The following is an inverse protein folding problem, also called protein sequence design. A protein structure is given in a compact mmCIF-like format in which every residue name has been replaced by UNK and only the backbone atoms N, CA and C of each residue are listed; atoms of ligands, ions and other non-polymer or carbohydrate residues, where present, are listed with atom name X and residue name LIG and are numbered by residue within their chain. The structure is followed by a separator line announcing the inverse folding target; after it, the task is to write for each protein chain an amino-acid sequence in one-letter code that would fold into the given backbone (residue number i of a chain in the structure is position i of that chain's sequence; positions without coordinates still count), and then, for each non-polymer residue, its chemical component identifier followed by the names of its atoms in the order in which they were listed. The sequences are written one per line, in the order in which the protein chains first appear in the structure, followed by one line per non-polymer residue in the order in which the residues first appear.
data_IF_602510040305
#
_entry.id   IF_602510040305
#
_cell.length_a   1.000
_cell.length_b   1.000
_cell.length_c   1.000
_cell.angle_alpha   90.00
_cell.angle_beta   90.00
_cell.angle_gamma   90.00
#
_symmetry.space_group_name_H-M   'P 1'
#
loop_
_entity.id
_entity.type
_entity.pdbx_description
1 polymer ?
#
# COMPACT_ATOMS: atom_id res chain seq x y z
N UNK A 1 7.79 27.45 28.93
CA UNK A 1 7.02 27.26 30.24
C UNK A 1 6.62 25.79 30.11
N UNK A 2 7.42 24.86 30.95
CA UNK A 2 7.27 23.57 31.00
C UNK A 2 5.92 22.98 31.38
N UNK A 3 5.41 22.03 30.80
CA UNK A 3 4.39 21.16 30.85
C UNK A 3 4.27 20.62 32.31
N UNK A 4 5.58 20.35 33.05
CA UNK A 4 5.56 19.67 34.29
C UNK A 4 5.48 20.60 35.48
N UNK A 5 5.02 21.50 35.16
CA UNK A 5 4.57 22.97 36.33
C UNK A 5 2.95 22.83 36.18
N UNK A 6 2.53 22.38 35.05
CA UNK A 6 0.85 22.67 34.90
C UNK A 6 -0.02 21.02 35.45
N UNK A 7 0.95 20.11 35.64
CA UNK A 7 0.83 19.26 36.53
C UNK A 7 0.52 19.34 38.09
N UNK A 8 1.41 19.66 38.67
CA UNK A 8 1.35 20.11 39.95
C UNK A 8 0.62 20.98 40.51
N UNK A 9 -0.15 21.91 39.58
CA UNK A 9 -0.86 22.78 40.50
C UNK A 9 -2.42 21.89 40.27
N UNK A 10 -2.63 21.10 39.17
CA UNK A 10 -4.25 20.40 39.24
C UNK A 10 -3.93 19.13 40.15
N UNK A 11 -3.63 19.25 40.99
CA UNK A 11 -3.56 18.02 42.09
C UNK A 11 -3.84 18.72 43.47
N UNK A 12 -3.91 19.82 43.80
CA UNK A 12 -4.19 20.17 45.10
C UNK A 12 -5.44 20.79 45.48
N UNK A 13 -6.57 21.39 44.49
CA UNK A 13 -7.77 21.56 44.80
C UNK A 13 -8.49 20.53 45.11
N UNK A 14 -9.44 20.45 46.51
CA UNK A 14 -10.67 19.67 46.44
C UNK A 14 -11.96 20.20 45.66
N UNK A 15 -12.12 19.74 44.41
CA UNK A 15 -12.66 20.08 43.47
C UNK A 15 -13.63 18.75 44.26
N UNK A 16 -14.83 18.87 44.11
CA UNK A 16 -15.80 18.35 44.66
C UNK A 16 -16.14 17.35 43.07
N UNK A 17 -15.84 15.83 42.56
CA UNK A 17 -16.33 14.82 41.27
C UNK A 17 -17.61 14.79 41.05
N UNK A 18 -18.35 15.82 41.25
CA UNK A 18 -19.97 16.49 40.93
C UNK A 18 -19.32 17.68 40.27
N UNK A 19 -19.17 18.23 40.26
CA UNK A 19 -18.57 19.74 39.19
C UNK A 19 -17.64 19.44 37.98
N UNK A 20 -16.74 18.53 37.91
CA UNK A 20 -16.14 17.86 36.47
C UNK A 20 -16.95 17.12 35.76
N UNK A 21 -17.33 16.42 36.79
CA UNK A 21 -18.64 15.92 35.49
C UNK A 21 -20.01 16.85 34.69
N UNK A 22 -20.00 17.95 35.44
CA UNK A 22 -21.09 19.41 35.20
C UNK A 22 -20.31 19.59 34.11
N UNK A 23 -18.72 20.24 33.83
CA UNK A 23 -18.11 20.78 32.96
C UNK A 23 -17.83 20.24 31.97
N UNK A 24 -17.28 18.92 32.09
CA UNK A 24 -16.97 18.23 30.57
C UNK A 24 -18.80 17.90 29.91
N UNK A 25 -20.02 17.82 30.91
CA UNK A 25 -20.98 18.06 30.06
C UNK A 25 -21.60 19.29 29.19
N UNK A 26 -20.98 19.95 29.50
CA UNK A 26 -21.33 21.60 28.93
C UNK A 26 -20.61 21.72 28.13
N UNK A 27 -19.88 21.37 27.87
CA UNK A 27 -18.60 21.37 26.67
C UNK A 27 -18.61 20.72 25.87
N UNK A 28 -19.67 19.92 25.81
CA UNK A 28 -19.79 18.71 24.66
C UNK A 28 -20.84 19.54 23.48
N UNK A 29 -21.53 20.54 24.54
CA UNK A 29 -22.97 20.57 23.15
C UNK A 29 -23.12 22.14 22.85
N UNK A 30 -22.32 22.45 22.36
CA UNK A 30 -21.85 23.71 21.31
C UNK A 30 -21.03 23.71 20.45
N UNK A 31 -20.42 22.43 19.97
CA UNK A 31 -19.90 22.29 18.65
C UNK A 31 -21.13 22.04 17.50
N UNK A 32 -21.33 23.35 17.71
CA UNK A 32 -22.64 23.58 16.33
C UNK A 32 -22.12 23.16 15.05
N UNK A 33 -22.50 22.01 14.82
CA UNK A 33 -22.30 21.39 13.36
C UNK A 33 -22.49 22.70 12.41
N UNK A 34 -21.29 23.46 12.57
CA UNK A 34 -20.64 23.95 10.77
C UNK A 34 -20.06 22.80 10.08
N UNK A 35 -21.62 22.27 9.94
CA UNK A 35 -21.58 21.35 8.42
C UNK A 35 -20.52 22.20 7.40
N UNK A 36 -19.16 21.59 8.15
CA UNK A 36 -18.41 21.84 6.71
C UNK A 36 -19.03 21.78 5.27
N UNK A 37 -19.31 22.82 4.52
CA UNK A 37 -20.10 22.81 2.92
C UNK A 37 -19.30 21.71 2.56
N UNK A 38 -19.46 20.77 2.49
CA UNK A 38 -18.98 19.46 1.52
C UNK A 38 -18.72 20.13 0.02
N UNK A 39 -17.91 20.30 -0.37
CA UNK A 39 -17.88 20.49 -1.45
C UNK A 39 -17.24 19.63 -2.16
N UNK A 40 -17.14 20.11 -3.57
CA UNK A 40 -16.45 18.88 -4.39
C UNK A 40 -15.25 19.21 -4.41
N UNK A 41 -14.09 18.41 -4.09
CA UNK A 41 -12.24 18.28 -3.90
C UNK A 41 -12.20 18.27 -5.11
N UNK A 42 -11.83 19.50 -5.72
CA UNK A 42 -11.12 20.06 -7.41
C UNK A 42 -10.33 20.24 -7.22
N UNK A 43 -9.30 19.18 -8.20
CA UNK A 43 -7.68 19.65 -8.51
C UNK A 43 -7.23 19.84 -9.78
N UNK A 44 -6.12 20.44 -9.92
CA UNK A 44 -5.46 19.99 -11.05
C UNK A 44 -5.25 18.53 -11.98
N UNK A 45 -5.19 18.44 -12.95
CA UNK A 45 -5.55 17.74 -13.93
C UNK A 45 -4.13 16.26 -13.70
N UNK A 46 -3.12 16.88 -13.18
CA UNK A 46 -1.93 15.81 -13.00
C UNK A 46 -1.96 15.29 -11.47
N UNK A 47 -2.10 16.04 -10.64
CA UNK A 47 -2.94 15.62 -8.82
C UNK A 47 -3.50 14.30 -9.08
N UNK A 48 -5.00 14.95 -9.71
CA UNK A 48 -5.86 13.91 -10.27
C UNK A 48 -5.88 12.41 -10.80
N UNK A 49 -4.59 12.51 -11.60
CA UNK A 49 -4.35 11.60 -12.55
C UNK A 49 -2.94 11.03 -11.54
N UNK A 50 -2.63 11.14 -10.65
CA UNK A 50 -1.70 10.65 -9.37
C UNK A 50 -2.98 10.13 -8.15
N UNK A 51 -3.55 10.44 -8.45
CA UNK A 51 -4.80 9.83 -7.22
C UNK A 51 -5.44 9.12 -7.77
N UNK A 52 -6.04 9.11 -9.60
CA UNK A 52 -6.68 8.05 -9.92
C UNK A 52 -5.89 6.80 -9.95
N UNK A 53 -4.07 6.96 -10.53
CA UNK A 53 -3.34 6.25 -10.30
C UNK A 53 -3.07 5.39 -9.17
N UNK A 54 -2.66 6.15 -7.80
CA UNK A 54 -2.94 5.40 -6.92
C UNK A 54 -4.04 4.87 -5.95
N UNK A 55 -5.22 5.25 -6.25
CA UNK A 55 -6.51 4.51 -5.74
C UNK A 55 -7.35 4.29 -6.56
N UNK A 56 -7.26 3.99 -7.60
CA UNK A 56 -7.81 3.16 -8.98
C UNK A 56 -9.00 4.28 -9.59
N UNK A 57 -9.27 5.47 -8.80
CA UNK A 57 -10.40 6.13 -8.93
C UNK A 57 -10.67 6.51 -10.40
N UNK A 58 -11.72 6.41 -10.94
CA UNK A 58 -11.63 7.48 -12.03
C UNK A 58 -11.91 8.86 -12.06
N UNK A 59 -10.97 9.07 -12.81
CA UNK A 59 -11.36 10.87 -13.03
C UNK A 59 -12.26 11.34 -13.53
N UNK A 60 -12.97 12.20 -12.82
CA UNK A 60 -14.10 13.32 -13.72
C UNK A 60 -13.77 14.79 -13.88
N UNK A 61 -13.61 14.78 -15.64
CA UNK A 61 -13.39 15.79 -16.00
C UNK A 61 -14.32 16.68 -16.36
N UNK A 62 -14.44 18.09 -15.64
CA UNK A 62 -15.89 19.25 -15.75
C UNK A 62 -14.91 20.30 -16.52
N UNK A 63 -15.72 20.70 -17.55
CA UNK A 63 -14.68 21.48 -18.60
C UNK A 63 -16.11 22.81 -18.05
N UNK A 64 -15.83 23.95 -17.90
CA UNK A 64 -16.70 24.93 -17.60
C UNK A 64 -16.21 26.39 -18.24
N UNK A 65 -17.37 27.16 -18.74
CA UNK A 65 -17.33 28.44 -18.98
C UNK A 65 -17.60 29.45 -17.82
N UNK A 66 -16.73 30.56 -17.42
CA UNK A 66 -17.55 31.62 -16.30
C UNK A 66 -18.07 32.26 -17.02
N UNK A 67 -19.13 32.63 -16.79
CA UNK A 67 -20.65 33.52 -16.82
C UNK A 67 -21.18 33.40 -15.22
N UNK A 68 -21.77 34.60 -14.89
CA UNK A 68 -22.35 34.71 -14.01
C UNK A 68 -23.08 33.12 -13.80
N UNK A 69 -24.37 33.26 -14.24
CA UNK A 69 -24.74 31.93 -14.22
C UNK A 69 -24.12 30.88 -13.73
N UNK A 70 -23.21 30.95 -14.30
CA UNK A 70 -22.72 29.33 -14.08
C UNK A 70 -21.83 29.44 -12.15
N UNK A 71 -21.90 30.34 -11.79
CA UNK A 71 -21.61 30.36 -10.25
C UNK A 71 -23.20 29.72 -9.60
N UNK A 72 -24.27 30.40 -10.05
CA UNK A 72 -25.74 29.45 -9.62
C UNK A 72 -25.73 27.84 -10.20
N UNK A 73 -25.27 27.51 -11.19
CA UNK A 73 -25.36 26.24 -11.73
C UNK A 73 -24.37 25.42 -10.77
N UNK A 74 -22.92 26.04 -10.46
CA UNK A 74 -22.26 25.51 -9.76
C UNK A 74 -22.17 25.33 -8.44
N UNK A 75 -22.73 26.39 -7.67
CA UNK A 75 -23.04 26.65 -6.21
C UNK A 75 -24.12 25.68 -6.25
N UNK A 76 -25.60 25.21 -7.19
CA UNK A 76 -26.19 24.29 -6.74
C UNK A 76 -26.05 22.95 -7.02
N UNK A 77 -25.48 22.66 -7.90
CA UNK A 77 -24.88 20.95 -8.08
C UNK A 77 -24.06 20.72 -7.08
N UNK A 78 -22.98 21.06 -7.51
CA UNK A 78 -21.92 20.59 -6.95
C UNK A 78 -22.05 20.78 -5.27
N UNK A 79 -22.85 21.66 -4.70
CA UNK A 79 -23.03 21.17 -3.58
C UNK A 79 -24.13 20.30 -2.98
N UNK A 80 -24.65 19.62 -3.89
CA UNK A 80 -25.89 19.03 -3.60
C UNK A 80 -25.11 17.58 -3.37
N UNK A 81 -25.64 17.33 -1.62
CA UNK A 81 -25.02 15.97 -0.96
C UNK A 81 -25.12 14.82 -2.10
N UNK A 82 -25.79 14.47 -2.71
CA UNK A 82 -26.29 13.39 -3.21
C UNK A 82 -24.66 13.38 -4.24
N UNK A 83 -24.84 14.56 -5.42
CA UNK A 83 -23.81 14.71 -5.75
C UNK A 83 -22.52 14.63 -5.46
N UNK A 84 -22.14 15.01 -3.97
CA UNK A 84 -21.22 15.43 -3.46
C UNK A 84 -20.34 14.19 -2.81
N UNK A 85 -21.88 13.14 -2.78
CA UNK A 85 -21.22 11.86 -1.90
C UNK A 85 -20.87 11.20 -2.98
N UNK A 86 -21.39 11.35 -3.95
CA UNK A 86 -20.59 10.49 -5.53
C UNK A 86 -19.51 10.60 -5.95
N UNK A 87 -19.10 12.03 -5.78
CA UNK A 87 -17.99 12.70 -6.76
C UNK A 87 -16.50 12.75 -5.89
N UNK A 88 -17.07 11.95 -4.44
CA UNK A 88 -15.59 11.21 -3.91
C UNK A 88 -15.19 9.74 -3.95
N UNK A 89 -16.16 9.51 -4.85
CA UNK A 89 -15.66 8.05 -5.48
C UNK A 89 -14.25 8.39 -7.15
N UNK A 90 -14.36 9.17 -7.45
CA UNK A 90 -13.92 10.12 -8.55
C UNK A 90 -12.60 11.37 -7.72
N UNK A 91 -11.38 11.29 -9.04
CA UNK A 91 -10.45 12.35 -8.65
C UNK A 91 -11.18 13.47 -9.91
N UNK A 92 -11.71 14.58 -9.05
CA UNK A 92 -12.24 15.49 -9.74
C UNK A 92 -11.33 16.62 -10.15
N UNK A 93 -11.69 17.02 -11.71
CA UNK A 93 -10.93 18.34 -12.39
C UNK A 93 -11.74 19.25 -12.63
N UNK A 94 -11.44 20.48 -12.59
CA UNK A 94 -12.05 21.44 -13.06
C UNK A 94 -11.16 22.08 -14.01
N UNK A 95 -11.54 22.49 -14.96
CA UNK A 95 -10.82 22.60 -16.28
C UNK A 95 -11.98 23.73 -17.20
N UNK A 96 -11.19 25.32 -16.69
CA UNK A 96 -11.56 26.09 -17.25
C UNK A 96 -11.63 26.52 -19.17
N UNK A 97 -12.66 26.38 -19.67
CA UNK A 97 -12.56 26.46 -21.12
C UNK A 97 -12.08 27.19 -21.71
N UNK A 98 -11.92 28.41 -20.99
CA UNK A 98 -10.45 29.19 -21.57
C UNK A 98 -9.02 29.06 -21.80
N UNK A 99 -8.77 28.14 -21.10
CA UNK A 99 -7.61 27.35 -21.58
C UNK A 99 -7.51 26.31 -22.28
N UNK A 100 -8.75 25.65 -23.07
CA UNK A 100 -8.80 24.96 -23.98
C UNK A 100 -8.42 25.32 -25.71
N UNK A 101 -8.77 27.07 -25.82
CA UNK A 101 -8.60 27.90 -26.54
C UNK A 101 -7.52 28.50 -27.28
N UNK A 102 -6.65 28.51 -25.96
CA UNK A 102 -5.02 28.97 -25.88
C UNK A 102 -4.20 27.87 -26.21
N UNK A 103 -4.43 26.87 -27.09
CA UNK A 103 -3.57 25.93 -27.73
C UNK A 103 -2.82 25.60 -26.02
N UNK A 104 -2.58 24.52 -25.52
CA UNK A 104 -2.66 24.23 -24.24
C UNK A 104 -1.30 23.09 -24.71
N UNK A 105 0.00 23.83 -23.76
CA UNK A 105 1.12 23.12 -24.25
C UNK A 105 1.44 22.06 -23.16
N UNK A 106 1.48 20.49 -23.45
CA UNK A 106 1.74 19.37 -22.47
C UNK A 106 0.55 18.40 -23.10
N UNK A 107 0.26 17.47 -22.24
CA UNK A 107 -0.41 16.43 -22.08
C UNK A 107 -1.44 16.35 -22.55
N UNK A 108 -2.52 17.39 -22.25
CA UNK A 108 -3.64 17.77 -22.52
C UNK A 108 -4.17 18.25 -23.75
N UNK A 109 -2.90 18.65 -24.29
CA UNK A 109 -3.08 19.19 -26.11
C UNK A 109 -4.04 18.09 -26.94
N UNK A 110 -3.77 16.78 -26.75
CA UNK A 110 -4.33 15.21 -27.44
C UNK A 110 -6.15 15.48 -26.49
N UNK A 111 -6.36 16.26 -25.96
CA UNK A 111 -7.81 16.43 -25.14
C UNK A 111 -8.72 17.37 -25.85
N UNK A 112 -7.87 18.53 -26.91
CA UNK A 112 -8.89 19.47 -27.72
C UNK A 112 -9.86 19.02 -28.25
N UNK A 113 -9.52 17.97 -28.72
CA UNK A 113 -10.93 17.08 -29.50
C UNK A 113 -12.14 16.43 -28.92
N UNK A 114 -11.97 17.22 -27.22
CA UNK A 114 -13.40 16.66 -26.75
C UNK A 114 -14.16 18.31 -26.78
N UNK A 115 -13.53 19.04 -26.69
CA UNK A 115 -14.64 20.13 -26.66
C UNK A 115 -14.55 20.95 -27.39
N UNK A 116 -15.30 20.39 -29.01
CA UNK A 116 -15.59 21.32 -30.07
C UNK A 116 -16.48 22.63 -29.61
N UNK A 117 -15.98 23.50 -29.96
CA UNK A 117 -16.28 24.98 -29.61
C UNK A 117 -17.28 25.07 -31.08
N UNK A 118 -18.86 25.30 -30.42
CA UNK A 118 -20.06 25.73 -31.37
C UNK A 118 -20.32 27.09 -31.36
N UNK A 119 -19.94 28.36 -31.34
CA UNK A 119 -20.44 29.81 -31.32
C UNK A 119 -21.89 29.76 -31.25
N UNK A 120 -22.65 29.43 -30.44
CA UNK A 120 -23.67 29.54 -30.14
C UNK A 120 -24.98 28.93 -29.14
N UNK A 121 -23.64 27.48 -29.01
CA UNK A 121 -24.13 26.42 -28.19
C UNK A 121 -23.17 26.30 -26.53
N UNK A 122 -23.96 26.09 -25.86
CA UNK A 122 -22.81 25.51 -24.42
C UNK A 122 -23.15 24.01 -24.50
N UNK A 123 -21.86 23.64 -24.89
CA UNK A 123 -22.13 21.93 -24.95
C UNK A 123 -21.03 21.53 -23.74
N UNK A 124 -21.91 21.18 -22.56
CA UNK A 124 -20.80 20.60 -21.81
C UNK A 124 -20.79 19.25 -21.99
N UNK A 125 -19.53 19.06 -21.77
CA UNK A 125 -18.78 17.62 -21.64
C UNK A 125 -18.44 17.27 -20.25
N UNK A 126 -18.67 16.21 -19.69
CA UNK A 126 -18.42 15.68 -18.79
C UNK A 126 -16.97 14.39 -19.16
N UNK A 127 -16.11 14.00 -19.07
CA UNK A 127 -15.57 12.72 -19.66
C UNK A 127 -15.09 12.28 -18.15
N UNK A 128 -15.35 10.99 -18.70
CA UNK A 128 -14.91 9.88 -17.56
C UNK A 128 -13.81 9.28 -18.20
N UNK A 129 -12.69 9.34 -16.99
CA UNK A 129 -11.42 8.30 -17.23
C UNK A 129 -11.11 8.07 -16.39
N UNK A 130 -11.20 6.16 -17.02
CA UNK A 130 -10.65 4.73 -16.33
C UNK A 130 -8.73 5.04 -16.38
N UNK A 131 -8.28 5.28 -14.88
CA UNK A 131 -7.02 4.79 -15.00
C UNK A 131 -6.59 4.73 -16.50
N UNK A 132 -6.85 3.89 -17.06
CA UNK A 132 -6.35 3.29 -17.95
C UNK A 132 -6.66 3.92 -19.47
N UNK A 133 -6.78 5.34 -18.90
CA UNK A 133 -7.33 6.44 -20.33
C UNK A 133 -8.39 6.25 -21.20
N UNK A 134 -9.00 5.34 -20.79
CA UNK A 134 -10.48 5.26 -21.76
C UNK A 134 -11.67 6.31 -21.38
N UNK A 135 -12.13 6.73 -22.80
CA UNK A 135 -12.94 7.75 -22.72
C UNK A 135 -14.63 7.15 -22.69
N UNK A 136 -15.36 7.74 -21.66
CA UNK A 136 -16.61 7.56 -21.62
C UNK A 136 -17.19 8.74 -22.38
N UNK A 137 -17.55 8.51 -23.49
CA UNK A 137 -18.05 9.92 -23.82
C UNK A 137 -19.48 9.58 -24.17
N UNK A 138 -19.67 10.80 -23.21
CA UNK A 138 -21.32 11.16 -23.15
C UNK A 138 -21.76 12.47 -24.12
N UNK A 139 -21.88 12.24 -25.30
CA UNK A 139 -22.65 13.38 -26.01
C UNK A 139 -24.44 13.67 -25.80
N UNK A 140 -24.51 14.38 -25.40
CA UNK A 140 -25.82 14.66 -25.08
C UNK A 140 -26.29 15.70 -26.16
N UNK A 141 -26.98 14.95 -26.82
CA UNK A 141 -27.59 15.79 -28.00
C UNK A 141 -28.78 16.45 -28.43
N UNK A 142 -29.10 16.53 -27.05
CA UNK A 142 -30.81 17.51 -26.84
C UNK A 142 -30.22 19.00 -26.44
N UNK A 143 -29.34 19.45 -26.94
CA UNK A 143 -29.09 21.13 -26.77
C UNK A 143 -29.96 21.86 -27.26
N UNK A 144 -30.25 21.29 -28.97
CA UNK A 144 -30.64 21.96 -29.97
C UNK A 144 -32.37 22.76 -29.06
N UNK A 145 -32.75 22.07 -28.85
CA UNK A 145 -34.42 23.14 -28.72
C UNK A 145 -34.41 24.33 -27.38
N UNK A 146 -33.00 24.43 -26.81
CA UNK A 146 -32.71 25.13 -25.36
C UNK A 146 -33.58 26.32 -25.14
N UNK A 147 -33.47 26.69 -26.40
CA UNK A 147 -33.56 28.26 -26.63
C UNK A 147 -35.55 28.75 -26.41
N UNK A 148 -35.65 27.27 -26.60
CA UNK A 148 -37.12 27.23 -26.44
C UNK A 148 -37.52 27.16 -24.62
N UNK A 149 -36.80 26.73 -23.78
CA UNK A 149 -36.92 26.42 -22.34
C UNK A 149 -36.42 27.84 -21.68
N UNK A 150 -37.51 29.16 -21.33
CA UNK A 150 -37.01 30.07 -20.37
C UNK A 150 -36.27 29.43 -18.98
N UNK A 151 -35.36 29.36 -18.69
CA UNK A 151 -34.91 28.71 -17.31
C UNK A 151 -33.78 27.97 -17.43
N UNK A 152 -32.27 28.02 -17.08
CA UNK A 152 -31.54 27.03 -16.33
C UNK A 152 -31.91 26.47 -15.31
N UNK A 153 -32.62 25.37 -15.09
CA UNK A 153 -33.40 24.25 -13.88
C UNK A 153 -31.96 23.96 -13.66
N UNK A 154 -31.04 23.77 -12.60
CA UNK A 154 -29.90 23.00 -12.00
C UNK A 154 -30.30 21.55 -11.72
N UNK A 155 -32.17 21.22 -11.54
CA UNK A 155 -31.91 19.77 -11.04
C UNK A 155 -32.16 18.95 -12.21
N UNK A 156 -31.73 19.99 -13.65
CA UNK A 156 -31.69 19.12 -14.70
C UNK A 156 -30.83 18.44 -14.96
N UNK A 157 -29.69 19.36 -14.47
CA UNK A 157 -28.23 18.97 -14.50
C UNK A 157 -27.67 17.93 -13.67
N UNK A 158 -27.87 17.96 -12.21
CA UNK A 158 -27.90 17.01 -11.30
C UNK A 158 -28.76 15.43 -11.89
N UNK A 159 -29.86 15.81 -12.46
CA UNK A 159 -30.26 14.39 -12.83
C UNK A 159 -29.32 13.54 -14.09
N UNK A 160 -28.69 14.58 -14.81
CA UNK A 160 -27.67 14.18 -15.69
C UNK A 160 -26.94 13.45 -15.54
N UNK A 161 -25.86 14.04 -14.40
CA UNK A 161 -24.66 13.83 -13.82
C UNK A 161 -24.97 12.42 -12.73
N UNK A 162 -25.95 12.64 -12.54
CA UNK A 162 -26.53 11.64 -11.47
C UNK A 162 -26.45 10.21 -12.98
N UNK A 163 -27.58 10.46 -13.76
CA UNK A 163 -27.74 9.03 -14.83
C UNK A 163 -26.63 8.43 -15.59
N UNK A 164 -25.43 9.76 -15.36
CA UNK A 164 -24.09 9.49 -16.20
C UNK A 164 -23.37 7.89 -15.47
N UNK A 165 -23.36 8.45 -14.17
CA UNK A 165 -22.53 7.93 -13.17
C UNK A 165 -23.22 6.77 -12.95
N UNK A 166 -24.44 6.39 -12.53
CA UNK A 166 -25.04 5.41 -12.91
C UNK A 166 -24.89 4.14 -13.66
N UNK A 167 -25.04 4.56 -15.39
CA UNK A 167 -24.66 4.30 -16.27
C UNK A 167 -23.34 3.61 -15.71
N UNK A 168 -22.56 3.97 -15.61
CA UNK A 168 -20.70 3.70 -15.47
C UNK A 168 -20.63 3.15 -14.67
N UNK A 169 -21.36 3.20 -13.23
CA UNK A 169 -21.07 2.11 -12.15
C UNK A 169 -21.72 0.88 -12.13
N UNK A 170 -22.96 0.89 -13.43
CA UNK A 170 -23.34 -0.67 -14.08
C UNK A 170 -22.24 -1.27 -14.79
N UNK A 171 -21.77 -0.39 -15.96
CA UNK A 171 -20.44 -0.83 -16.59
C UNK A 171 -19.58 -1.56 -15.93
N UNK A 172 -19.04 -0.59 -14.88
CA UNK A 172 -18.05 -0.80 -14.33
C UNK A 172 -18.07 -2.17 -13.21
N UNK A 173 -19.18 -2.28 -12.94
CA UNK A 173 -19.47 -2.92 -11.82
C UNK A 173 -19.06 -4.54 -11.92
N UNK A 174 -19.99 -4.68 -12.96
CA UNK A 174 -20.28 -5.77 -14.09
C UNK A 174 -18.89 -6.47 -14.95
N UNK A 175 -17.90 -5.15 -14.99
CA UNK A 175 -16.68 -5.57 -15.63
C UNK A 175 -15.75 -6.09 -14.88
N UNK A 176 -15.38 -5.36 -13.45
CA UNK A 176 -14.96 -5.71 -12.72
C UNK A 176 -15.28 -7.31 -12.08
N UNK A 177 -16.22 -7.65 -12.08
CA UNK A 177 -16.96 -8.56 -11.51
C UNK A 177 -16.18 -9.57 -12.05
N UNK A 178 -16.38 -9.65 -13.84
CA UNK A 178 -16.09 -10.54 -14.16
C UNK A 178 -14.31 -10.68 -14.42
N UNK A 179 -13.52 -9.61 -14.53
CA UNK A 179 -11.98 -9.15 -14.36
C UNK A 179 -11.65 -9.58 -13.23
N UNK A 180 -12.77 -10.55 -11.85
CA UNK A 180 -11.97 -10.84 -10.42
C UNK A 180 -11.88 -9.53 -9.62
N UNK A 181 -12.17 -8.32 -10.20
CA UNK A 181 -11.56 -6.89 -9.10
C UNK A 181 -12.98 -6.95 -7.80
N UNK A 182 -12.82 -7.46 -7.22
CA UNK A 182 -14.01 -8.24 -6.00
C UNK A 182 -14.29 -6.68 -5.17
N UNK A 183 -13.53 -5.83 -4.76
CA UNK A 183 -13.07 -4.26 -4.06
C UNK A 183 -14.31 -3.44 -4.45
N UNK A 184 -13.89 -3.67 -6.42
CA UNK A 184 -14.35 -2.17 -7.30
C UNK A 184 -15.75 -2.98 -7.80
N UNK A 185 -16.14 -3.94 -8.03
CA UNK A 185 -17.14 -4.82 -7.84
C UNK A 185 -18.56 -4.38 -6.81
N UNK A 186 -17.73 -4.63 -5.77
CA UNK A 186 -18.78 -4.37 -4.66
C UNK A 186 -19.12 -2.72 -4.06
N UNK A 187 -17.90 -2.24 -4.26
CA UNK A 187 -18.16 -0.68 -4.16
C UNK A 187 -19.43 -0.06 -5.25
N UNK A 188 -18.87 -0.61 -6.43
CA UNK A 188 -19.88 0.22 -7.53
C UNK A 188 -21.24 -0.80 -7.51
N UNK A 189 -21.42 -1.62 -6.94
CA UNK A 189 -22.88 -2.45 -6.97
C UNK A 189 -23.63 -1.49 -5.84
N UNK A 190 -22.77 -1.27 -4.52
CA UNK A 190 -23.50 -0.45 -3.64
C UNK A 190 -23.77 0.79 -3.78
N UNK A 191 -23.09 1.70 -4.54
CA UNK A 191 -23.46 2.99 -5.09
C UNK A 191 -24.24 2.55 -6.19
N UNK A 192 -24.85 1.82 -6.97
CA UNK A 192 -25.77 1.42 -8.07
C UNK A 192 -26.79 1.07 -6.87
N UNK A 193 -27.00 0.63 -5.96
CA UNK A 193 -28.18 -0.06 -5.07
C UNK A 193 -28.56 1.50 -4.28
N UNK A 194 -27.75 1.95 -3.42
CA UNK A 194 -27.71 3.45 -2.65
C UNK A 194 -28.55 4.59 -3.69
N UNK A 195 -27.80 4.82 -5.42
CA UNK A 195 -28.01 5.70 -6.34
C UNK A 195 -28.96 6.03 -7.04
N UNK A 196 -29.08 4.70 -7.73
CA UNK A 196 -30.21 4.58 -8.47
C UNK A 196 -31.77 3.89 -8.51
N UNK A 197 -32.43 5.44 -9.18
CA UNK A 197 -33.94 5.42 -9.15
C UNK A 197 -34.38 4.67 -9.78
N UNK A 198 -33.67 3.71 -10.73
CA UNK A 198 -34.49 2.87 -11.48
C UNK A 198 -34.21 1.28 -10.87
N UNK A 199 -35.39 0.79 -11.05
CA UNK A 199 -36.05 -0.64 -10.71
C UNK A 199 -35.01 -1.53 -11.14
N UNK A 200 -34.58 -1.83 -12.55
CA UNK A 200 -33.59 -2.84 -13.02
C UNK A 200 -32.47 -2.59 -12.28
N UNK A 201 -31.74 -1.53 -12.44
CA UNK A 201 -30.47 -0.97 -11.72
C UNK A 201 -30.01 -1.75 -10.05
N UNK A 202 -31.21 -1.41 -9.35
CA UNK A 202 -31.45 -2.04 -7.93
C UNK A 202 -30.78 -3.30 -8.09
N UNK A 203 -32.38 -3.85 -9.13
CA UNK A 203 -32.20 -5.70 -9.15
C UNK A 203 -30.45 -6.29 -9.96
N UNK A 204 -30.25 -5.91 -10.93
CA UNK A 204 -28.73 -5.78 -11.00
C UNK A 204 -27.78 -6.00 -10.21
N UNK A 205 -27.82 -4.53 -9.11
CA UNK A 205 -26.91 -4.27 -8.13
C UNK A 205 -26.84 -5.57 -6.61
N UNK A 206 -28.45 -5.47 -6.45
CA UNK A 206 -28.29 -7.07 -5.41
C UNK A 206 -28.10 -8.13 -6.01
N UNK A 207 -28.08 -8.42 -7.52
CA UNK A 207 -27.66 -9.46 -8.21
C UNK A 207 -25.80 -10.05 -7.94
N UNK A 208 -25.64 -8.41 -8.04
CA UNK A 208 -23.86 -8.78 -8.38
C UNK A 208 -23.32 -8.70 -6.78
N UNK A 209 -24.37 -8.09 -5.72
CA UNK A 209 -23.64 -8.43 -4.52
C UNK A 209 -24.10 -9.83 -4.15
N UNK A 210 -25.14 -10.15 -4.36
CA UNK A 210 -25.35 -11.87 -3.98
C UNK A 210 -24.41 -12.71 -4.87
N UNK A 211 -23.92 -12.61 -5.66
CA UNK A 211 -22.99 -13.19 -6.48
C UNK A 211 -21.43 -13.11 -5.76
N UNK A 212 -21.09 -12.02 -5.35
CA UNK A 212 -19.62 -11.54 -4.66
C UNK A 212 -20.21 -12.25 -3.15
N UNK A 213 -21.34 -12.50 -2.18
CA UNK A 213 -21.17 -12.94 -1.34
C UNK A 213 -21.46 -14.09 -1.39
N UNK A 214 -21.73 -15.15 -2.96
CA UNK A 214 -21.36 -16.39 -2.69
C UNK A 214 -19.94 -16.73 -2.85
N UNK A 215 -19.06 -16.01 -3.53
CA UNK A 215 -17.67 -16.08 -3.79
C UNK A 215 -16.94 -15.87 -2.42
N UNK A 216 -17.43 -14.97 -1.86
CA UNK A 216 -16.49 -14.45 -0.59
C UNK A 216 -16.92 -15.65 0.21
N UNK A 217 -18.06 -16.25 0.64
CA UNK A 217 -18.56 -17.13 1.34
C UNK A 217 -18.15 -18.41 1.08
N UNK A 218 -17.64 -19.07 -0.05
CA UNK A 218 -16.60 -20.18 -1.12
C UNK A 218 -15.25 -19.76 -0.70
N UNK A 219 -14.56 -18.71 -0.34
CA UNK A 219 -12.90 -17.80 0.20
C UNK A 219 -13.52 -18.27 1.55
N UNK A 220 -14.02 -18.02 2.30
CA UNK A 220 -14.20 -18.35 4.05
C UNK A 220 -14.24 -19.64 4.37
N UNK A 221 -14.87 -20.86 3.40
CA UNK A 221 -15.08 -21.85 3.70
C UNK A 221 -13.12 -22.84 3.32
N UNK A 222 -12.99 -21.71 2.45
CA UNK A 222 -11.43 -22.49 2.35
C UNK A 222 -10.84 -22.25 3.28
N UNK A 223 -10.32 -20.60 4.10
CA UNK A 223 -9.97 -19.68 4.81
C UNK A 223 -10.15 -20.84 5.98
N UNK A 224 -11.07 -21.47 6.27
CA UNK A 224 -11.50 -22.19 7.56
C UNK A 224 -10.97 -23.78 7.46
N UNK A 225 -10.74 -24.26 6.50
CA UNK A 225 -10.72 -25.67 6.03
C UNK A 225 -8.71 -25.27 6.17
N UNK A 226 -8.07 -24.21 5.61
CA UNK A 226 -6.29 -23.62 6.52
C UNK A 226 -6.57 -23.87 7.76
N UNK A 227 -7.22 -23.56 8.72
CA UNK A 227 -7.27 -23.23 9.55
C UNK A 227 -7.55 -24.73 10.58
N UNK A 228 -8.84 -25.72 10.06
CA UNK A 228 -8.51 -26.94 10.39
C UNK A 228 -6.96 -27.95 10.38
N UNK A 229 -6.91 -27.29 9.19
CA UNK A 229 -5.14 -27.55 8.65
C UNK A 229 -4.06 -27.40 9.88
N UNK A 230 -4.20 -26.33 10.81
CA UNK A 230 -3.81 -25.73 11.53
C UNK A 230 -2.32 -24.99 10.92
N UNK A 231 -2.94 -24.36 9.75
CA UNK A 231 -1.64 -23.74 8.91
C UNK A 231 -2.47 -22.17 9.46
N UNK A 232 -2.51 -21.52 10.45
CA UNK A 232 -3.07 -20.30 10.92
C UNK A 232 -2.55 -19.17 10.19
N UNK A 233 -1.13 -18.93 9.91
CA UNK A 233 -0.37 -18.14 9.28
C UNK A 233 -1.05 -17.93 7.15
N UNK A 234 -1.31 -18.96 7.07
CA UNK A 234 -1.90 -18.61 5.55
C UNK A 234 -3.03 -18.52 5.78
N UNK A 235 -3.66 -18.88 6.57
CA UNK A 235 -5.48 -19.09 7.20
C UNK A 235 -5.83 -17.02 7.07
N UNK A 236 -4.53 -16.70 7.92
CA UNK A 236 -4.64 -15.28 8.58
C UNK A 236 -4.29 -14.36 7.22
N UNK A 237 -4.01 -14.65 6.06
CA UNK A 237 -3.67 -14.32 4.91
C UNK A 237 -4.60 -14.42 4.08
N UNK A 238 -5.55 -15.54 3.75
CA UNK A 238 -6.96 -15.63 3.03
C UNK A 238 -7.70 -14.68 3.83
N UNK A 239 -7.85 -14.48 5.06
CA UNK A 239 -8.78 -13.93 5.83
C UNK A 239 -8.67 -12.25 5.89
N UNK A 240 -7.29 -12.07 5.41
CA UNK A 240 -7.23 -10.95 5.38
C UNK A 240 -7.75 -10.09 3.80
N UNK A 241 -7.50 -11.27 2.73
CA UNK A 241 -7.43 -11.11 1.16
C UNK A 241 -9.43 -10.65 1.26
N UNK A 242 -9.87 -11.62 1.89
CA UNK A 242 -11.23 -11.60 2.12
C UNK A 242 -11.62 -10.28 2.29
N UNK A 243 -11.42 -9.60 3.92
CA UNK A 243 -11.50 -8.50 4.27
C UNK A 243 -11.49 -7.39 3.13
N UNK A 244 -10.03 -7.61 2.56
CA UNK A 244 -9.92 -6.26 1.17
C UNK A 244 -10.71 -6.41 -0.03
N UNK A 245 -10.70 -7.77 -0.27
CA UNK A 245 -11.74 -8.07 -1.82
C UNK A 245 -13.21 -7.40 -1.38
N UNK A 246 -13.65 -8.15 -0.54
CA UNK A 246 -15.48 -8.28 0.07
C UNK A 246 -15.72 -7.02 0.43
N UNK A 247 -15.20 -5.94 1.14
CA UNK A 247 -15.27 -4.74 2.04
C UNK A 247 -17.23 -4.08 1.55
N UNK A 248 -17.38 -4.42 2.64
CA UNK A 248 -18.98 -4.11 3.37
C UNK A 248 -20.05 -5.08 3.20
N UNK A 249 -19.43 -6.70 2.54
CA UNK A 249 -20.30 -7.37 2.72
C UNK A 249 -20.44 -8.40 3.83
N UNK A 250 -20.83 -9.31 4.26
CA UNK A 250 -20.58 -10.44 5.06
C UNK A 250 -19.67 -11.19 5.51
N UNK A 251 -19.12 -11.61 4.59
CA UNK A 251 -17.99 -12.45 3.99
C UNK A 251 -17.16 -11.44 5.29
N UNK A 252 -16.66 -10.13 4.82
CA UNK A 252 -15.83 -9.65 5.76
C UNK A 252 -15.95 -9.08 7.33
N UNK A 253 -16.90 -9.80 7.20
CA UNK A 253 -17.48 -9.11 8.96
C UNK A 253 -17.12 -10.74 9.68
N UNK A 254 -17.44 -11.85 8.97
CA UNK A 254 -17.09 -13.43 9.55
C UNK A 254 -15.21 -13.55 9.53
N UNK A 255 -14.71 -13.00 8.21
CA UNK A 255 -13.16 -12.77 8.18
C UNK A 255 -12.76 -11.91 9.39
N UNK A 256 -13.05 -10.29 9.76
CA UNK A 256 -12.68 -10.18 11.07
C UNK A 256 -12.82 -10.88 11.97
N UNK A 257 -14.05 -11.47 12.49
CA UNK A 257 -14.54 -12.47 13.79
C UNK A 257 -12.91 -13.26 13.45
N UNK A 258 -13.22 -14.23 12.53
CA UNK A 258 -12.25 -15.32 12.75
C UNK A 258 -10.76 -14.56 12.86
N UNK A 259 -10.22 -13.50 12.17
CA UNK A 259 -8.84 -13.29 12.72
C UNK A 259 -9.04 -12.85 14.00
N UNK A 260 -9.70 -11.80 14.64
CA UNK A 260 -9.78 -11.05 16.29
C UNK A 260 -10.12 -12.52 16.99
N UNK A 261 -10.59 -14.27 16.53
CA UNK A 261 -10.32 -15.10 17.02
C UNK A 261 -8.87 -15.87 17.14
N UNK A 262 -8.24 -15.74 15.76
CA UNK A 262 -6.59 -15.98 15.98
C UNK A 262 -5.73 -15.06 16.42
N UNK A 263 -6.12 -14.30 16.27
CA UNK A 263 -5.12 -13.24 17.35
C UNK A 263 -4.98 -13.18 18.90
N UNK A 264 -7.01 -13.70 19.31
CA UNK A 264 -6.79 -13.70 20.75
C UNK A 264 -6.59 -15.30 21.67
N UNK A 265 -6.06 -16.71 20.71
CA UNK A 265 -5.25 -17.13 21.61
C UNK A 265 -3.60 -17.44 21.15
N UNK A 266 -3.18 -17.61 22.00
CA UNK A 266 -1.74 -16.96 22.65
C UNK A 266 -0.77 -18.17 21.93
N UNK A 267 -1.72 -19.23 21.93
CA UNK A 267 -0.89 -20.29 20.98
C UNK A 267 -0.96 -20.58 19.67
N UNK A 268 -1.75 -19.99 18.95
CA UNK A 268 -2.14 -19.86 17.43
C UNK A 268 -1.11 -18.57 17.32
N UNK A 269 -0.92 -17.33 17.96
CA UNK A 269 -0.40 -16.46 17.75
C UNK A 269 1.25 -16.71 17.63
N UNK A 270 1.55 -17.66 18.96
CA UNK A 270 2.61 -18.15 18.75
C UNK A 270 3.42 -18.97 17.65
N UNK A 271 2.33 -19.73 17.14
CA UNK A 271 2.68 -20.66 15.82
C UNK A 271 2.63 -19.73 14.78
N UNK A 272 1.80 -18.84 14.61
CA UNK A 272 2.08 -18.18 13.69
C UNK A 272 2.91 -16.78 13.13
N UNK A 273 3.84 -16.53 14.62
CA UNK A 273 5.06 -15.99 14.93
C UNK A 273 6.31 -16.77 14.26
N UNK A 274 6.17 -18.26 14.85
CA UNK A 274 6.93 -18.73 14.46
C UNK A 274 7.05 -19.29 13.25
N UNK A 275 5.87 -19.68 12.10
CA UNK A 275 6.05 -19.81 10.71
C UNK A 275 6.10 -18.53 9.63
N UNK A 276 6.39 -17.27 10.45
CA UNK A 276 6.39 -15.85 10.00
C UNK A 276 7.99 -16.06 10.02
N UNK A 277 8.50 -16.05 11.02
CA UNK A 277 10.43 -16.55 11.30
C UNK A 277 10.68 -18.08 10.14
N UNK A 278 10.20 -18.65 10.08
CA UNK A 278 10.01 -19.61 9.14
C UNK A 278 10.22 -19.10 7.91
N UNK A 279 9.25 -18.52 7.45
CA UNK A 279 9.28 -18.23 5.85
C UNK A 279 10.60 -17.16 5.71
N UNK A 280 10.89 -16.39 6.71
CA UNK A 280 12.33 -15.40 6.40
C UNK A 280 13.45 -16.18 6.41
N UNK A 281 14.19 -17.42 7.46
CA UNK A 281 14.76 -17.81 7.60
C UNK A 281 15.04 -19.21 6.18
N UNK A 282 13.85 -19.78 6.01
CA UNK A 282 13.56 -20.70 5.16
C UNK A 282 15.09 -20.63 3.54
N UNK A 283 14.75 -19.39 3.21
CA UNK A 283 16.06 -19.11 1.94
C UNK A 283 17.20 -19.32 2.31
N UNK A 284 17.79 -19.04 3.43
CA UNK A 284 18.94 -19.00 4.06
C UNK A 284 19.23 -20.12 4.21
N UNK A 285 18.47 -21.15 5.02
CA UNK A 285 18.75 -22.22 4.94
C UNK A 285 18.64 -23.45 3.64
N UNK A 286 17.71 -23.00 2.82
CA UNK A 286 18.25 -23.66 1.66
C UNK A 286 19.74 -23.19 1.26
N UNK A 287 20.08 -22.25 0.84
CA UNK A 287 21.61 -21.60 0.59
C UNK A 287 22.42 -22.64 1.19
N UNK A 288 22.17 -22.52 2.66
CA UNK A 288 23.28 -23.15 3.29
C UNK A 288 23.67 -25.04 2.73
N UNK A 289 22.18 -25.24 2.85
CA UNK A 289 21.83 -26.70 2.13
C UNK A 289 22.79 -26.57 1.16
N UNK A 290 22.53 -26.11 0.05
CA UNK A 290 23.38 -25.99 -1.73
C UNK A 290 24.91 -25.90 -1.35
N UNK A 291 25.25 -25.14 -0.19
CA UNK A 291 26.99 -24.86 0.20
C UNK A 291 26.81 -26.33 0.48
N UNK A 292 26.48 -26.77 1.55
CA UNK A 292 26.84 -28.12 2.50
C UNK A 292 27.14 -28.80 1.19
N UNK A 293 26.00 -29.45 0.23
CA UNK A 293 25.95 -30.39 -1.45
C UNK A 293 27.18 -29.59 -1.90
N UNK A 294 27.60 -28.44 -2.34
CA UNK A 294 28.77 -28.38 -2.86
C UNK A 294 30.12 -28.36 -1.92
N UNK A 295 30.25 -29.21 -1.08
CA UNK A 295 31.47 -29.18 0.22
C UNK A 295 32.08 -27.79 0.67
N UNK A 296 31.52 -26.80 0.35
CA UNK A 296 31.76 -25.04 0.57
C UNK A 296 31.27 -25.33 1.81
N UNK A 297 31.89 -26.10 3.34
CA UNK A 297 31.33 -26.28 4.28
C UNK A 297 31.55 -24.76 5.33
N UNK A 298 32.51 -24.47 5.27
CA UNK A 298 32.72 -22.96 5.92
C UNK A 298 31.63 -22.56 5.75
N UNK A 299 30.91 -21.78 4.27
CA UNK A 299 29.91 -21.02 3.92
C UNK A 299 28.75 -21.46 4.68
N UNK A 300 28.35 -23.13 4.47
CA UNK A 300 27.41 -23.66 4.93
C UNK A 300 27.02 -23.45 6.59
N UNK A 301 28.46 -23.72 7.16
CA UNK A 301 28.19 -23.65 8.81
C UNK A 301 28.32 -21.95 9.29
N UNK A 302 28.97 -20.92 8.23
CA UNK A 302 28.24 -19.50 9.13
C UNK A 302 27.11 -19.71 8.25
N UNK A 303 26.68 -19.66 7.51
CA UNK A 303 25.13 -19.21 7.30
C UNK A 303 24.05 -20.15 8.49
N UNK A 304 24.58 -21.59 8.95
CA UNK A 304 23.73 -22.40 9.67
C UNK A 304 23.97 -21.43 11.05
N UNK A 305 24.79 -21.12 11.10
CA UNK A 305 25.29 -20.10 12.49
C UNK A 305 24.51 -18.94 12.79
N UNK A 306 24.47 -18.64 11.13
CA UNK A 306 23.61 -17.06 11.56
C UNK A 306 22.22 -17.47 12.12
N UNK A 307 21.58 -18.47 10.81
CA UNK A 307 20.95 -18.84 11.03
C UNK A 307 20.14 -19.12 12.43
N UNK A 308 20.77 -20.01 13.24
CA UNK A 308 20.64 -20.02 14.63
C UNK A 308 20.83 -19.13 15.03
N UNK A 309 21.39 -17.85 15.77
CA UNK A 309 21.15 -17.17 16.15
C UNK A 309 20.57 -16.21 15.63
N UNK A 310 19.72 -15.81 14.70
CA UNK A 310 18.68 -14.74 14.32
C UNK A 310 17.41 -15.70 13.78
N UNK A 311 17.29 -16.88 14.34
CA UNK A 311 15.62 -17.45 14.11
C UNK A 311 15.59 -18.43 14.77
N UNK A 312 16.07 -18.97 16.31
CA UNK A 312 16.27 -20.07 16.93
C UNK A 312 14.69 -20.77 17.08
N UNK A 313 13.78 -19.85 17.13
CA UNK A 313 12.45 -20.18 17.68
C UNK A 313 11.51 -20.43 16.23
N UNK A 314 11.99 -21.35 15.38
CA UNK A 314 11.73 -21.72 14.26
C UNK A 314 12.23 -23.09 13.54
N UNK A 315 11.46 -23.73 12.82
CA UNK A 315 11.60 -25.35 11.61
C UNK A 315 13.16 -25.01 11.15
N UNK A 316 12.74 -24.15 10.47
CA UNK A 316 14.17 -23.93 10.01
C UNK A 316 15.17 -23.55 10.83
N UNK A 317 15.07 -22.84 11.97
CA UNK A 317 16.11 -22.46 13.16
C UNK A 317 16.60 -24.18 13.31
N UNK A 318 15.45 -25.01 13.70
CA UNK A 318 15.92 -26.21 14.46
C UNK A 318 16.17 -27.11 13.80
N UNK A 319 16.28 -27.29 11.85
CA UNK A 319 17.02 -27.84 11.01
C UNK A 319 18.29 -27.39 11.20
N UNK A 320 18.76 -26.11 11.13
CA UNK A 320 19.86 -25.68 11.11
C UNK A 320 20.54 -25.85 12.24
N UNK A 321 20.47 -26.04 13.41
CA UNK A 321 20.47 -26.00 14.48
C UNK A 321 21.03 -27.80 14.79
N UNK A 322 20.42 -28.56 14.57
CA UNK A 322 20.17 -29.98 14.11
C UNK A 322 21.89 -30.05 13.03
N UNK A 323 21.73 -29.78 12.12
CA UNK A 323 22.73 -29.72 10.52
C UNK A 323 24.06 -29.02 11.46
N UNK A 324 24.05 -27.99 12.55
CA UNK A 324 25.78 -27.07 12.95
C UNK A 324 25.89 -28.21 13.56
N UNK A 325 24.92 -28.50 14.56
CA UNK A 325 25.41 -29.85 15.75
C UNK A 325 26.52 -30.84 15.05
N UNK A 326 25.92 -31.54 14.07
CA UNK A 326 25.99 -32.60 12.59
C UNK A 326 27.67 -32.26 12.27
N UNK A 327 27.82 -31.08 12.18
CA UNK A 327 28.92 -30.51 11.66
C UNK A 327 29.97 -29.91 12.45
N UNK A 328 30.00 -29.71 13.96
CA UNK A 328 30.79 -29.34 14.90
C UNK A 328 31.35 -30.69 15.48
N UNK A 329 30.44 -31.80 15.42
CA UNK A 329 30.78 -33.35 15.79
C UNK A 329 31.73 -33.87 14.99
N UNK A 330 32.17 -33.26 13.88
CA UNK A 330 33.11 -34.15 13.08
C UNK A 330 34.49 -33.13 13.02
N UNK A 331 35.41 -33.62 13.60
CA UNK A 331 36.68 -33.33 13.61
C UNK A 331 37.51 -32.81 12.66
N UNK A 332 37.39 -33.77 11.60
CA UNK A 332 37.96 -33.22 10.15
C UNK A 332 37.48 -32.47 9.43
N UNK A 333 35.90 -32.13 9.70
CA UNK A 333 35.22 -30.69 8.66
C UNK A 333 35.67 -29.85 9.36
N UNK A 334 35.72 -29.84 10.51
CA UNK A 334 35.96 -28.82 11.59
C UNK A 334 37.28 -28.15 11.58
N UNK A 335 38.51 -28.99 10.96
CA UNK A 335 39.65 -29.14 10.69
C UNK A 335 39.88 -27.61 9.58
N UNK A 336 38.66 -28.44 8.56
CA UNK A 336 38.40 -28.07 6.88
C UNK A 336 38.36 -26.69 7.46
N UNK A 337 37.00 -26.37 7.59
CA UNK A 337 36.54 -24.79 8.32
C UNK A 337 37.19 -24.14 8.85
N UNK A 338 37.69 -24.67 9.68
CA UNK A 338 39.05 -23.61 10.44
C UNK A 338 40.02 -23.41 9.71
N UNK A 339 40.73 -24.04 8.75
CA UNK A 339 41.65 -23.57 8.00
C UNK A 339 41.17 -22.42 6.64
N UNK A 340 39.98 -22.59 6.20
CA UNK A 340 39.31 -21.99 5.41
C UNK A 340 39.11 -20.74 5.63
N UNK A 341 38.22 -20.58 6.80
CA UNK A 341 38.10 -19.39 7.73
C UNK A 341 39.85 -18.06 8.19
N UNK A 342 40.61 -19.18 8.26
CA UNK A 342 41.76 -18.52 8.17
C UNK A 342 42.49 -17.82 7.21
N UNK A 343 42.04 -18.82 6.22
CA UNK A 343 42.53 -18.04 4.48
C UNK A 343 41.81 -16.83 4.44
N UNK A 344 40.36 -16.55 4.62
CA UNK A 344 39.76 -15.67 4.91
C UNK A 344 40.18 -14.28 5.51
N UNK A 345 40.46 -14.75 6.77
CA UNK A 345 40.45 -13.65 7.83
C UNK A 345 42.14 -12.99 6.92
N UNK A 346 42.95 -13.78 7.02
CA UNK A 346 44.67 -13.89 6.56
C UNK A 346 43.70 -12.59 5.00
N UNK A 347 43.62 -13.17 4.03
CA UNK A 347 42.71 -12.39 2.76
C UNK A 347 42.07 -10.95 3.46
N UNK A 348 41.38 -10.76 4.65
CA UNK A 348 40.48 -9.54 4.34
C UNK A 348 41.38 -8.47 4.92
N UNK A 349 42.34 -8.98 6.24
CA UNK A 349 42.81 -8.24 7.01
C UNK A 349 44.23 -7.78 5.56
N UNK A 350 45.24 -8.29 4.80
CA UNK A 350 46.10 -8.28 3.91
C UNK A 350 45.23 -7.26 3.38
N UNK A 351 43.73 -7.16 2.47
CA UNK A 351 43.11 -6.65 1.62
C UNK A 351 42.73 -4.97 2.07
N UNK A 352 42.59 -4.74 3.17
CA UNK A 352 42.76 -3.93 4.19
C UNK A 352 43.84 -3.21 4.48
N UNK A 353 45.11 -3.90 4.75
CA UNK A 353 46.73 -3.29 4.44
C UNK A 353 46.62 -2.89 3.23
N UNK A 354 46.54 -3.18 2.14
CA UNK A 354 46.54 -2.62 0.68
C UNK A 354 45.29 -1.41 0.13
N UNK A 355 44.40 -1.60 0.72
CA UNK A 355 43.70 -0.28 0.96
C UNK A 355 44.21 0.66 1.99
N UNK A 356 44.38 0.51 3.22
CA UNK A 356 45.72 1.97 3.85
C UNK A 356 46.70 2.59 2.85
N UNK A 357 47.48 1.05 2.59
CA UNK A 357 48.93 2.21 1.65
C UNK A 357 48.26 2.60 0.54
N UNK A 358 47.49 1.96 -0.25
CA UNK A 358 47.12 3.00 -1.65
C UNK A 358 46.03 4.62 -1.18
N UNK A 359 45.75 4.41 0.00
CA UNK A 359 45.63 5.95 0.65
C UNK A 359 46.32 6.70 1.34
N UNK A 360 47.89 5.96 1.37
CA UNK A 360 48.76 6.89 1.60
C UNK A 360 49.41 6.89 3.56
N UNK A 361 48.41 6.44 3.83
CA UNK A 361 48.39 5.64 5.69
C UNK A 361 49.73 4.46 5.88
N UNK A 362 50.87 4.60 5.10
CA UNK A 362 51.62 3.41 4.96
C UNK A 362 51.79 3.11 6.69
N UNK A 363 52.18 3.92 7.31
CA UNK A 363 52.00 3.17 9.04
C UNK A 363 51.44 2.60 9.53
N UNK A 364 50.02 2.81 9.46
CA UNK A 364 48.76 1.99 9.51
C UNK A 364 48.85 0.74 8.76
N UNK A 365 48.98 0.83 7.11
CA UNK A 365 49.20 -0.41 6.48
C UNK A 365 49.97 -1.30 6.88
N UNK A 366 51.60 -0.96 7.09
CA UNK A 366 52.64 -1.94 7.80
C UNK A 366 51.66 -2.33 9.50
N UNK A 367 51.15 -1.80 9.96
CA UNK A 367 50.36 -3.01 11.51
C UNK A 367 49.70 -3.64 10.89
N UNK A 368 48.68 -3.82 9.92
CA UNK A 368 47.78 -4.96 9.46
C UNK A 368 48.58 -5.54 8.48
N UNK A 369 49.67 -5.37 7.83
CA UNK A 369 50.21 -6.31 6.97
C UNK A 369 51.39 -6.95 7.98
N UNK A 370 51.72 -6.73 9.24
CA UNK A 370 52.87 -7.46 9.99
C UNK A 370 51.43 -8.22 10.56
N UNK A 371 50.22 -7.82 11.10
CA UNK A 371 49.36 -8.96 11.62
C UNK A 371 48.58 -10.06 10.88
N UNK A 372 48.66 -10.00 9.89
CA UNK A 372 48.74 -11.12 8.38
C UNK A 372 50.19 -12.14 9.29
N UNK A 373 51.20 -11.36 9.46
CA UNK A 373 52.53 -12.33 9.25
C UNK A 373 52.55 -13.01 10.46
N UNK A 374 51.98 -12.23 11.81
CA UNK A 374 51.83 -13.26 12.91
C UNK A 374 51.06 -13.64 13.34
N UNK A 375 49.40 -13.63 12.67
CA UNK A 375 48.11 -14.59 13.32
C UNK A 375 48.24 -15.44 11.79
N UNK A 376 48.80 -15.41 10.93
CA UNK A 376 48.76 -16.00 9.38
C UNK A 376 49.96 -16.66 9.30
N UNK A 377 50.77 -17.27 10.24
CA UNK A 377 52.24 -17.48 8.89
C UNK A 377 52.38 -18.37 8.20
N UNK A 378 51.50 -19.34 8.14
CA UNK A 378 51.54 -20.24 6.86
C UNK A 378 50.47 -19.97 5.84
N UNK A 379 49.61 -18.31 5.68
CA UNK A 379 48.87 -18.39 4.63
C UNK A 379 49.87 -17.76 2.99
N UNK A 380 49.18 -18.42 2.63
CA UNK A 380 49.44 -16.75 0.91
C UNK A 380 49.61 -15.83 1.29
N UNK A 381 48.94 -15.26 1.95
CA UNK A 381 48.85 -13.60 2.64
C UNK A 381 49.86 -13.34 3.28
N UNK A 382 50.39 -13.74 4.17
CA UNK A 382 51.38 -13.46 5.17
C UNK A 382 52.47 -13.71 4.48
N UNK A 383 53.38 -14.56 3.07
CA UNK A 383 54.22 -14.28 2.33
C UNK A 383 53.84 -13.29 1.60
N UNK A 384 53.16 -13.00 1.06
CA UNK A 384 52.42 -11.18 0.67
C UNK A 384 52.45 -10.35 1.38
N UNK A 385 52.22 -10.15 2.53
CA UNK A 385 52.44 -9.18 3.37
C UNK A 385 54.09 -9.21 4.33
N UNK A 386 54.50 -9.85 3.97
CA UNK A 386 56.36 -9.99 4.49
C UNK A 386 57.00 -9.33 3.06
N UNK A 387 57.00 -9.39 2.15
CA UNK A 387 57.22 -8.59 0.87
C UNK A 387 56.82 -7.51 1.24
N UNK A 388 55.88 -6.88 1.37
CA UNK A 388 55.19 -5.52 1.26
C UNK A 388 55.48 -4.78 2.69
N UNK A 389 55.83 -5.65 3.93
CA UNK A 389 56.82 -5.06 4.90
C UNK A 389 57.73 -4.59 4.62
N UNK A 390 58.82 -5.31 3.65
CA UNK A 390 60.09 -5.02 3.95
C UNK A 390 60.69 -3.92 2.54
N UNK A 391 59.43 -3.96 1.88
CA UNK A 391 59.47 -3.10 0.67
C UNK A 391 59.12 -1.28 1.17
N UNK A 392 57.94 -1.47 2.52
CA UNK A 392 57.43 -0.20 2.88
C UNK A 392 58.28 0.29 4.06
N UNK A 393 59.24 -0.52 4.50
CA UNK A 393 60.01 -0.36 5.75
C UNK A 393 61.19 0.55 5.11
N UNK A 394 61.31 0.44 4.17
CA UNK A 394 62.72 1.28 3.14
C UNK A 394 62.10 2.33 2.97
N UNK A 395 61.24 2.90 2.81
CA UNK A 395 60.79 4.58 3.04
C UNK A 395 60.26 5.24 4.30
#
# INVERSE_FOLDING_TARGET
MSLNLIKKWLWKAPLSKSMALFLIITLTSTVAWAAEKKQVNWTIYEKARQEALKTGKPIFIFFHFRCEDFDRVFYGTFCDPAFVAISREFACVDVPVTWAKGGAKGDLAGMGWLARYNPGHLTFYGVFLDPAERIFDYKYKDCEDSNQFGGWDPNHYVRLLRNILIRYSRWLGQKALKEQKFTIASHRFQVLLKYSGEKKDRELAKAGIAQLEKIGAERLKKAQEIIEAKKYLEAYEALALIKENFAGLKATAEAEKQMVQLDGDPVIKREMDRARLDRKARPHYERAVKYEEQARYYLAYMTYKSIVESFADCPSGDEAAARLKKIESDPALMKTIKAEEQKLEAKKTFEMAENLEKNGLIDKALIYYQKVVDEFPDSYYAKKAREKVEELSSY
#
